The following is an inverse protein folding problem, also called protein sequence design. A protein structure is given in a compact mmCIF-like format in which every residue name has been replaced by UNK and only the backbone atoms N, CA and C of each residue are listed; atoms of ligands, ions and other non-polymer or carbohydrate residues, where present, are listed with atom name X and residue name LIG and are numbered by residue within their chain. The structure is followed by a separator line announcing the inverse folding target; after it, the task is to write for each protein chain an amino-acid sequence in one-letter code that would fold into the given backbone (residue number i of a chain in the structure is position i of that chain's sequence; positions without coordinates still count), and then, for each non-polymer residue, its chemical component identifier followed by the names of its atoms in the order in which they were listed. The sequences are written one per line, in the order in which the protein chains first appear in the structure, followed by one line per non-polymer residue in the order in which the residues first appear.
data_IF_821170263183
#
_entry.id   IF_821170263183
#
_cell.length_a   1.000
_cell.length_b   1.000
_cell.length_c   1.000
_cell.angle_alpha   90.00
_cell.angle_beta   90.00
_cell.angle_gamma   90.00
#
_symmetry.space_group_name_H-M   'P 1'
#
loop_
_entity.id
_entity.type
_entity.pdbx_description
1 polymer ?
#
# COMPACT_ATOMS: atom_id res chain seq x y z
N UNK A 1 -1.54 -30.56 -0.53
CA UNK A 1 -2.96 -30.30 -0.40
C UNK A 1 -3.07 -30.19 1.18
N UNK A 2 -3.24 -28.47 1.50
CA UNK A 2 -3.17 -28.00 2.91
C UNK A 2 -4.88 -27.51 2.95
N UNK A 3 -5.45 -28.13 3.76
CA UNK A 3 -7.18 -28.05 4.69
C UNK A 3 -6.78 -26.96 5.43
N UNK A 4 -7.88 -26.05 5.71
CA UNK A 4 -8.34 -25.03 6.86
C UNK A 4 -8.31 -23.79 6.33
N UNK A 5 -8.78 -22.93 5.14
CA UNK A 5 -8.96 -21.63 5.42
C UNK A 5 -10.16 -21.03 6.40
N UNK A 6 -10.09 -21.03 7.50
CA UNK A 6 -11.07 -20.23 8.13
C UNK A 6 -11.01 -18.84 7.72
N UNK A 7 -12.45 -18.09 7.69
CA UNK A 7 -12.62 -16.67 7.01
C UNK A 7 -11.89 -15.73 8.21
N UNK A 8 -11.13 -15.68 9.24
CA UNK A 8 -10.50 -14.60 10.09
C UNK A 8 -9.09 -15.45 9.40
N UNK A 9 -8.42 -15.99 9.29
CA UNK A 9 -6.87 -15.91 8.61
C UNK A 9 -7.08 -15.36 7.41
N UNK A 10 -7.99 -15.45 6.53
CA UNK A 10 -8.07 -14.55 5.17
C UNK A 10 -8.06 -12.98 5.45
N UNK A 11 -8.61 -12.50 6.15
CA UNK A 11 -9.06 -11.10 6.66
C UNK A 11 -8.36 -10.92 7.51
N UNK A 12 -6.89 -11.34 8.69
CA UNK A 12 -5.74 -11.32 8.89
C UNK A 12 -4.39 -11.31 7.77
N UNK A 13 -4.52 -11.78 6.88
CA UNK A 13 -3.30 -12.11 5.97
C UNK A 13 -3.79 -11.19 5.29
N UNK A 14 -4.70 -9.83 4.88
CA UNK A 14 -5.20 -9.11 4.08
C UNK A 14 -5.06 -8.02 4.66
N UNK A 15 -5.31 -7.46 5.96
CA UNK A 15 -4.71 -6.22 6.78
C UNK A 15 -2.87 -6.37 6.98
N UNK A 16 -2.35 -7.50 6.96
CA UNK A 16 -1.13 -7.61 7.41
C UNK A 16 -0.45 -7.26 6.04
N UNK A 17 -1.23 -7.78 4.70
CA UNK A 17 -0.51 -7.56 3.07
C UNK A 17 -0.82 -5.93 2.79
N UNK A 18 -2.10 -5.01 3.14
CA UNK A 18 -1.65 -4.08 3.10
C UNK A 18 -0.88 -2.92 3.66
N UNK A 19 -0.65 -3.28 5.08
CA UNK A 19 0.27 -2.95 5.86
C UNK A 19 1.74 -2.98 5.22
N UNK A 20 2.08 -4.13 4.74
CA UNK A 20 3.08 -4.34 4.28
C UNK A 20 3.44 -3.25 2.88
N UNK A 21 2.26 -3.46 2.17
CA UNK A 21 2.11 -2.45 1.18
C UNK A 21 2.74 -1.12 1.32
N UNK A 22 2.22 -0.24 2.50
CA UNK A 22 2.34 0.75 2.46
C UNK A 22 3.58 0.56 3.09
N UNK A 23 4.05 0.18 3.91
CA UNK A 23 5.10 0.18 4.44
C UNK A 23 6.49 0.20 3.48
N UNK A 24 6.43 -0.69 2.71
CA UNK A 24 6.98 -0.81 1.58
C UNK A 24 7.07 0.08 0.39
N UNK A 25 6.10 0.60 0.27
CA UNK A 25 5.68 1.87 -0.80
C UNK A 25 6.53 3.35 -0.18
N UNK A 26 6.63 3.51 1.34
CA UNK A 26 6.84 4.59 2.23
C UNK A 26 8.26 4.55 2.32
N UNK A 27 8.96 3.02 2.40
CA UNK A 27 10.08 3.34 2.44
C UNK A 27 11.02 3.30 1.02
N UNK A 28 10.52 2.63 -0.04
CA UNK A 28 11.35 3.24 -1.29
C UNK A 28 11.28 4.26 -1.60
N UNK A 29 9.53 5.03 -1.51
CA UNK A 29 9.73 6.77 -2.19
C UNK A 29 10.23 7.45 -0.67
N UNK A 30 10.59 7.34 0.41
CA UNK A 30 11.39 8.00 1.14
C UNK A 30 13.24 7.71 0.49
N UNK A 31 13.58 7.03 0.18
CA UNK A 31 14.94 6.47 -0.18
C UNK A 31 15.02 7.24 -1.41
N UNK A 32 14.05 7.30 -2.61
CA UNK A 32 14.11 8.10 -3.37
C UNK A 32 13.92 9.59 -3.87
N UNK A 33 13.86 10.01 -2.67
CA UNK A 33 13.12 11.27 -2.02
C UNK A 33 14.15 11.77 -0.90
N UNK A 34 14.99 11.34 -0.43
CA UNK A 34 16.04 11.20 0.47
C UNK A 34 15.11 11.92 1.32
N UNK A 35 13.73 11.44 2.11
CA UNK A 35 13.30 11.97 3.01
C UNK A 35 12.48 13.48 3.04
N UNK A 36 12.15 14.16 1.84
CA UNK A 36 11.72 15.28 1.45
C UNK A 36 10.20 15.05 1.52
N UNK A 37 9.90 15.58 2.92
CA UNK A 37 8.38 15.61 3.19
C UNK A 37 7.31 16.22 2.08
N UNK A 38 7.52 17.14 1.71
CA UNK A 38 6.70 17.81 0.60
C UNK A 38 6.51 16.93 -0.56
N UNK A 39 7.73 16.18 -1.07
CA UNK A 39 7.26 15.65 -2.47
C UNK A 39 6.75 14.14 -2.00
N UNK A 40 6.82 13.04 -0.50
CA UNK A 40 6.60 12.30 0.04
C UNK A 40 5.09 12.57 -0.12
N UNK A 41 4.25 13.86 0.62
CA UNK A 41 2.86 14.28 0.36
C UNK A 41 2.34 13.90 -0.56
N UNK A 42 3.14 14.56 -1.76
CA UNK A 42 2.19 14.37 -3.05
C UNK A 42 2.17 13.56 -3.72
N UNK A 43 3.22 12.28 -3.67
CA UNK A 43 3.57 11.68 -4.32
C UNK A 43 2.54 10.23 -3.67
N UNK A 44 1.70 10.48 -2.19
CA UNK A 44 1.64 9.41 -1.32
C UNK A 44 -0.28 9.19 -1.55
N UNK A 45 -0.53 10.29 -2.32
CA UNK A 45 -1.95 10.37 -2.89
C UNK A 45 -2.25 9.68 -3.83
N UNK A 46 -1.43 9.38 -4.81
CA UNK A 46 -1.16 8.64 -6.09
C UNK A 46 -1.31 7.68 -5.84
N UNK A 47 -0.14 7.18 -4.87
CA UNK A 47 0.09 5.55 -4.34
C UNK A 47 -1.39 4.80 -3.64
N UNK A 48 -2.05 5.82 -2.85
CA UNK A 48 -3.18 5.33 -2.14
C UNK A 48 -4.02 4.69 -3.32
N UNK A 49 -4.69 5.67 -4.09
CA UNK A 49 -5.95 5.54 -5.38
C UNK A 49 -5.05 3.89 -6.00
N UNK A 50 -4.01 3.96 -6.36
CA UNK A 50 -3.06 3.04 -7.28
C UNK A 50 -3.00 1.63 -6.18
N UNK A 51 -2.86 1.78 -5.10
CA UNK A 51 -3.03 0.17 -4.30
C UNK A 51 -4.43 0.52 -3.97
N UNK A 52 -5.37 0.89 -3.81
CA UNK A 52 -6.63 0.26 -3.80
C UNK A 52 -7.08 -0.45 -5.50
N UNK A 53 -6.63 -0.02 -6.32
CA UNK A 53 -7.30 -0.38 -7.80
C UNK A 53 -6.28 -1.88 -7.49
N UNK A 54 -4.93 -1.92 -7.24
CA UNK A 54 -4.09 -3.17 -7.41
C UNK A 54 -5.11 -3.97 -6.86
N UNK A 55 -5.15 -4.60 -5.20
CA UNK A 55 -6.21 -5.07 -4.84
C UNK A 55 -7.40 -5.32 -5.27
N UNK A 56 -8.12 -4.29 -6.05
CA UNK A 56 -9.41 -4.75 -6.71
C UNK A 56 -8.70 -5.60 -8.09
N UNK A 57 -7.76 -5.93 -8.32
CA UNK A 57 -7.59 -6.34 -9.33
C UNK A 57 -7.14 -5.93 -10.84
N UNK A 58 -6.67 -5.05 -10.64
CA UNK A 58 -6.72 -3.50 -11.55
C UNK A 58 -4.92 -3.20 -11.46
N UNK A 59 -3.93 -4.08 -11.60
CA UNK A 59 -2.66 -4.58 -11.55
C UNK A 59 -2.13 -3.89 -12.76
N UNK A 60 -1.42 -2.68 -12.69
CA UNK A 60 -1.21 -2.48 -14.27
C UNK A 60 -0.50 -0.78 -14.41
N UNK A 61 -1.05 -0.10 -15.83
CA UNK A 61 -0.65 1.38 -15.94
C UNK A 61 -0.77 2.13 -14.34
N UNK A 62 -1.36 2.15 -13.32
CA UNK A 62 -1.26 3.01 -12.19
C UNK A 62 -0.08 2.50 -11.06
N UNK A 63 0.03 1.15 -11.36
CA UNK A 63 1.32 0.93 -10.41
C UNK A 63 2.82 0.83 -11.14
N UNK A 64 2.84 0.65 -12.31
CA UNK A 64 3.26 1.38 -13.54
C UNK A 64 4.20 2.48 -13.18
N UNK A 65 2.81 3.68 -13.02
CA UNK A 65 3.65 5.01 -13.17
C UNK A 65 3.66 5.43 -11.30
N UNK A 66 2.84 4.86 -10.45
CA UNK A 66 2.88 5.50 -9.38
C UNK A 66 3.17 4.59 -8.30
N UNK A 67 3.77 3.40 -8.43
CA UNK A 67 4.12 2.50 -7.14
C UNK A 67 5.71 2.36 -7.00
N UNK A 68 6.44 2.95 -6.19
CA UNK A 68 7.45 2.55 -6.16
C UNK A 68 7.90 0.81 -6.04
N UNK A 69 6.92 0.15 -5.32
CA UNK A 69 7.29 -1.10 -5.58
C UNK A 69 6.35 -2.25 -5.92
N UNK A 70 5.55 -1.86 -7.25
CA UNK A 70 5.43 -2.72 -8.51
C UNK A 70 4.90 -2.17 -9.24
N UNK A 71 5.90 -2.81 -10.23
CA UNK A 71 6.07 -2.48 -11.40
C UNK A 71 5.09 -2.75 -12.81
N UNK A 72 3.71 -3.25 -12.09
CA UNK A 72 2.59 -3.08 -12.96
C UNK A 72 2.44 -4.30 -14.03
N UNK A 73 3.23 -5.02 -14.35
CA UNK A 73 3.31 -6.31 -15.45
C UNK A 73 2.22 -7.53 -15.03
N UNK A 74 1.80 -7.46 -13.60
CA UNK A 74 1.00 -8.52 -12.58
C UNK A 74 -0.22 -8.45 -12.99
N UNK A 75 -1.25 -8.94 -12.82
CA UNK A 75 -2.77 -9.09 -13.12
C UNK A 75 -3.59 -8.44 -11.29
N UNK A 76 -2.61 -8.62 -10.68
CA UNK A 76 -2.60 -8.10 -8.83
C UNK A 76 -1.52 -7.84 -8.28
N UNK A 77 -2.04 -7.73 -6.89
CA UNK A 77 -0.49 -7.63 -5.93
C UNK A 77 -0.21 -9.19 -5.52
N UNK A 78 0.60 -9.33 -6.60
CA UNK A 78 1.01 -10.64 -6.59
C UNK A 78 2.11 -11.30 -5.55
N UNK A 79 3.16 -10.04 -4.40
CA UNK A 79 4.05 -10.07 -3.75
C UNK A 79 3.14 -9.87 -2.48
N UNK A 80 2.30 -9.43 -2.35
CA UNK A 80 0.95 -9.14 -1.08
C UNK A 80 -0.31 -9.94 -0.88
N UNK A 81 -0.56 -10.44 -1.94
CA UNK A 81 -1.51 -11.52 -2.06
C UNK A 81 -1.57 -12.90 -2.69
N UNK A 82 -2.22 -13.87 -2.27
CA UNK A 82 -2.08 -15.32 -2.47
C UNK A 82 -2.72 -15.65 -4.44
N UNK A 83 -1.70 -16.41 -5.19
CA UNK A 83 -2.37 -16.21 -6.19
C UNK A 83 -3.57 -16.36 -6.95
N UNK A 84 -4.81 -17.28 -6.07
CA UNK A 84 -5.88 -17.67 -6.16
C UNK A 84 -6.96 -17.12 -5.22
N UNK A 85 -6.60 -15.40 -4.57
CA UNK A 85 -7.07 -15.03 -3.77
C UNK A 85 -7.36 -13.69 -4.68
N UNK A 86 -8.88 -13.69 -4.78
CA UNK A 86 -9.13 -12.10 -5.99
C UNK A 86 -10.78 -11.25 -5.05
N UNK A 87 -9.93 -10.35 -4.25
CA UNK A 87 -10.68 -9.26 -3.79
C UNK A 87 -11.83 -8.70 -4.73
N UNK A 88 -13.06 -8.63 -4.71
CA UNK A 88 -13.87 -7.75 -5.35
C UNK A 88 -14.20 -7.15 -4.15
N UNK A 89 -14.00 -5.29 -4.56
CA UNK A 89 -14.47 -4.93 -3.76
C UNK A 89 -15.34 -3.84 -4.52
N UNK A 90 -16.68 -3.75 -3.06
CA UNK A 90 -17.74 -2.81 -3.54
C UNK A 90 -17.09 -1.40 -3.34
N UNK A 91 -18.06 -0.46 -3.77
CA UNK A 91 -17.72 1.22 -3.77
C UNK A 91 -17.41 1.66 -2.03
N UNK A 92 -18.07 0.50 -1.19
CA UNK A 92 -17.92 1.04 0.62
C UNK A 92 -16.51 0.17 0.78
N UNK A 93 -16.07 -0.95 0.40
CA UNK A 93 -15.12 -1.61 0.86
C UNK A 93 -14.05 -0.56 0.26
N UNK A 94 -14.04 -0.24 -0.72
CA UNK A 94 -12.78 0.78 -1.25
C UNK A 94 -12.57 1.89 -0.94
N UNK A 95 -14.44 2.18 -0.18
CA UNK A 95 -13.64 3.67 0.98
C UNK A 95 -12.98 2.92 1.95
N UNK A 96 -13.72 2.15 2.50
CA UNK A 96 -12.53 1.24 3.57
C UNK A 96 -11.35 1.19 4.07
N UNK A 97 -10.89 0.78 2.75
CA UNK A 97 -9.41 0.78 2.43
C UNK A 97 -8.97 1.80 2.21
N UNK A 98 -9.03 2.73 1.75
CA UNK A 98 -8.43 4.08 1.63
C UNK A 98 -8.62 5.05 2.85
N UNK A 99 -9.77 4.48 3.84
CA UNK A 99 -9.52 5.56 5.12
C UNK A 99 -8.40 4.38 5.78
N UNK A 100 -8.28 3.60 5.74
CA UNK A 100 -6.92 2.34 6.15
C UNK A 100 -6.07 3.03 5.84
N UNK A 101 -5.57 3.31 4.26
CA UNK A 101 -4.59 3.32 3.62
C UNK A 101 -4.08 5.32 4.21
N UNK A 102 -5.00 5.90 4.17
CA UNK A 102 -5.43 7.30 4.85
C UNK A 102 -4.43 7.10 6.18
N UNK A 103 -4.57 6.67 7.13
CA UNK A 103 -4.13 6.31 8.40
C UNK A 103 -2.54 6.46 8.39
N UNK A 104 -2.33 5.30 7.23
CA UNK A 104 -0.57 5.59 7.11
C UNK A 104 -0.05 6.87 6.09
N UNK A 105 -0.50 6.99 5.01
CA UNK A 105 -0.02 7.33 3.94
C UNK A 105 -0.51 8.86 3.42
N UNK A 106 -1.26 9.10 4.45
CA UNK A 106 -1.66 10.76 4.28
C UNK A 106 -1.18 11.68 4.59
N UNK A 107 -1.03 12.84 3.84
CA UNK A 107 0.02 14.25 4.36
C UNK A 107 0.05 14.22 6.22
N UNK A 108 -1.38 13.96 6.78
CA UNK A 108 -1.30 14.57 8.10
C UNK A 108 -0.49 13.23 8.62
N UNK A 109 -0.58 12.33 8.65
CA UNK A 109 0.35 10.92 8.84
C UNK A 109 1.69 10.87 8.75
N UNK A 110 2.09 11.19 7.46
CA UNK A 110 3.41 11.82 7.34
C UNK A 110 4.07 12.96 8.30
N UNK A 111 3.21 13.66 8.55
CA UNK A 111 3.48 14.76 9.23
C UNK A 111 3.78 14.41 10.70
N UNK A 112 3.09 13.26 11.09
CA UNK A 112 3.01 12.71 12.48
C UNK A 112 3.99 11.60 12.41
N UNK A 113 4.84 11.27 11.60
CA UNK A 113 5.29 10.14 11.11
C UNK A 113 6.93 10.71 11.57
N UNK A 114 7.43 9.95 12.42
CA UNK A 114 9.37 10.30 12.56
C UNK A 114 9.87 8.71 12.01
N UNK A 115 9.57 8.73 10.79
CA UNK A 115 10.19 7.31 9.94
C UNK A 115 11.21 8.44 9.72
N UNK A 116 12.50 7.89 9.91
CA UNK A 116 13.70 7.79 9.03
C UNK A 116 14.18 9.43 9.66
N UNK A 117 13.34 10.20 9.90
CA UNK A 117 14.39 11.54 10.87
C UNK A 117 15.35 10.90 11.50
N UNK A 118 16.57 11.03 11.15
CA UNK A 118 17.87 10.82 11.86
C UNK A 118 17.33 11.58 13.04
N UNK A 119 17.31 11.01 14.56
CA UNK A 119 17.23 11.93 15.95
C UNK A 119 18.97 12.58 16.19
N UNK A 120 19.86 12.18 15.11
CA UNK A 120 21.21 12.46 15.38
C UNK A 120 21.54 13.56 14.68
N UNK A 121 21.41 14.69 16.31
CA UNK A 121 22.00 15.95 15.83
C UNK A 121 22.86 15.93 16.68
N UNK A 122 24.17 16.07 16.86
CA UNK A 122 25.42 16.64 17.95
C UNK A 122 25.29 17.60 18.33
#
# INVERSE_FOLDING_TARGET
MLKGHSKTNIRNRFALSVKARCMAELKAAHNKYQGDIKVLKKAMVDVISTIILCFNGYCGTSCAKYSYVCAGTNRQAKNFMPNNVKVRMVDSDQQVLQKCLEMVLSPAALDATKLLTTTQKC
#
